data_IF_341350028154
#
_entry.id   IF_341350028154
#
_cell.length_a   1.000
_cell.length_b   1.000
_cell.length_c   1.000
_cell.angle_alpha   90.00
_cell.angle_beta   90.00
_cell.angle_gamma   90.00
#
_symmetry.space_group_name_H-M   'P 1'
#
loop_
_entity.id
_entity.type
_entity.pdbx_description
1 polymer ?
#
# COMPACT_ATOMS: atom_id res chain seq x y z
N UNK A 1 -7.20 -28.00 23.29
CA UNK A 1 -6.19 -27.75 22.54
C UNK A 1 -5.39 -26.88 22.29
N UNK A 2 -4.72 -26.17 23.67
CA UNK A 2 -4.24 -25.16 24.14
C UNK A 2 -3.44 -24.15 22.89
N UNK A 3 -4.02 -23.19 22.78
CA UNK A 3 -3.33 -22.09 21.91
C UNK A 3 -2.36 -21.58 22.44
N UNK A 4 -1.50 -21.79 22.60
CA UNK A 4 0.12 -21.14 22.98
C UNK A 4 0.07 -19.95 22.10
N UNK A 5 -0.11 -18.92 22.53
CA UNK A 5 0.26 -17.65 22.14
C UNK A 5 1.59 -17.67 21.81
N UNK A 6 2.60 -16.94 20.25
CA UNK A 6 3.78 -17.03 19.87
C UNK A 6 4.52 -16.26 21.37
N UNK A 7 5.35 -16.92 21.56
CA UNK A 7 6.41 -16.19 22.25
C UNK A 7 6.64 -14.91 22.16
N UNK A 8 6.43 -13.62 22.87
CA UNK A 8 7.15 -12.23 22.77
C UNK A 8 8.13 -12.50 22.18
N UNK A 9 8.64 -11.83 20.99
CA UNK A 9 10.09 -12.06 20.47
C UNK A 9 10.48 -10.89 20.90
N UNK A 10 12.12 -11.31 22.20
CA UNK A 10 12.89 -11.06 22.68
C UNK A 10 12.78 -8.95 21.96
N UNK A 11 13.28 -7.68 22.58
CA UNK A 11 13.67 -6.69 21.84
C UNK A 11 14.77 -7.06 21.03
N UNK A 12 14.48 -6.81 20.22
CA UNK A 12 15.42 -7.26 19.37
C UNK A 12 16.50 -5.86 19.02
N UNK A 13 17.68 -6.63 19.60
CA UNK A 13 19.15 -5.72 19.50
C UNK A 13 19.53 -6.17 18.68
N UNK A 14 20.20 -5.48 16.94
CA UNK A 14 20.86 -6.41 16.04
C UNK A 14 22.11 -6.70 16.41
N UNK A 15 22.08 -8.34 16.35
CA UNK A 15 23.47 -8.72 16.46
C UNK A 15 24.12 -8.87 15.47
N UNK A 16 25.41 -8.38 15.66
CA UNK A 16 26.61 -8.35 15.01
C UNK A 16 26.83 -8.34 13.47
N UNK A 17 27.55 -7.82 12.65
CA UNK A 17 27.73 -8.06 11.75
C UNK A 17 28.30 -9.78 10.97
N UNK A 18 27.69 -10.55 10.24
CA UNK A 18 27.54 -11.39 9.70
C UNK A 18 28.95 -11.35 7.85
N UNK A 19 29.72 -11.38 8.35
CA UNK A 19 31.02 -11.77 7.70
C UNK A 19 30.41 -12.74 6.41
N UNK A 20 30.19 -12.23 5.18
CA UNK A 20 29.81 -13.14 4.22
C UNK A 20 31.07 -13.50 3.40
N UNK A 21 31.19 -15.12 3.22
CA UNK A 21 32.03 -15.47 2.75
C UNK A 21 32.28 -15.44 0.91
N UNK A 22 33.09 -14.47 0.28
CA UNK A 22 33.34 -14.67 -1.17
C UNK A 22 32.39 -14.76 -2.35
N UNK A 23 31.07 -14.35 -2.58
CA UNK A 23 30.72 -13.67 -3.24
C UNK A 23 30.77 -12.44 -3.76
N UNK A 24 30.28 -12.10 -4.51
CA UNK A 24 30.21 -11.09 -5.51
C UNK A 24 29.24 -9.86 -5.15
N UNK A 25 29.29 -9.10 -4.38
CA UNK A 25 28.31 -7.99 -3.28
C UNK A 25 27.04 -8.31 -4.02
N UNK A 26 25.94 -8.80 -3.14
CA UNK A 26 24.67 -8.69 -3.50
C UNK A 26 24.15 -7.20 -3.44
N UNK A 27 23.16 -7.31 -4.30
CA UNK A 27 22.40 -6.46 -4.64
C UNK A 27 21.67 -5.39 -2.94
N UNK A 28 22.30 -4.29 -3.32
CA UNK A 28 21.69 -3.06 -2.37
C UNK A 28 20.29 -3.24 -2.01
N UNK A 29 19.92 -3.16 -0.67
CA UNK A 29 18.26 -3.31 -0.41
C UNK A 29 17.72 -2.29 -1.43
N UNK A 30 16.26 -2.61 -1.80
CA UNK A 30 15.39 -2.28 -2.90
C UNK A 30 15.02 -0.90 -2.43
N UNK A 31 14.82 -0.36 -1.49
CA UNK A 31 15.08 1.56 -0.60
C UNK A 31 16.68 2.17 -1.00
N UNK A 32 17.49 1.47 -0.90
CA UNK A 32 19.07 2.05 -0.87
C UNK A 32 19.68 2.23 -2.51
N UNK A 33 18.79 1.18 -2.69
CA UNK A 33 19.43 0.72 -4.75
C UNK A 33 19.20 2.13 -5.73
N UNK A 34 20.07 2.66 -5.99
CA UNK A 34 19.93 3.11 -7.23
C UNK A 34 19.12 3.33 -8.60
N UNK A 35 19.80 1.95 -8.83
CA UNK A 35 19.38 0.84 -10.01
C UNK A 35 17.61 0.50 -9.75
N UNK A 36 17.09 0.17 -8.21
CA UNK A 36 16.00 -0.23 -8.73
C UNK A 36 14.97 0.93 -8.79
N UNK A 37 15.34 2.40 -8.34
CA UNK A 37 14.66 3.55 -8.93
C UNK A 37 14.74 3.86 -10.48
N UNK A 38 15.75 3.17 -10.99
CA UNK A 38 15.99 3.42 -12.22
C UNK A 38 15.29 2.53 -13.11
N UNK A 39 15.60 1.66 -13.00
CA UNK A 39 15.03 0.09 -13.50
C UNK A 39 13.91 -0.97 -12.66
N UNK A 40 12.88 -0.82 -11.97
CA UNK A 40 12.47 -1.89 -10.87
C UNK A 40 12.44 -3.52 -11.55
N UNK A 41 11.98 -3.12 -12.83
CA UNK A 41 11.69 -4.55 -13.57
C UNK A 41 13.05 -5.14 -13.56
N UNK A 42 14.32 -4.50 -14.08
CA UNK A 42 14.87 -5.50 -14.28
C UNK A 42 15.91 -5.44 -12.51
N UNK A 43 15.36 -4.47 -11.87
CA UNK A 43 16.35 -4.81 -10.24
C UNK A 43 15.55 -6.18 -9.86
N UNK A 44 14.13 -6.28 -9.96
CA UNK A 44 13.77 -7.37 -9.11
C UNK A 44 14.15 -8.99 -10.14
N UNK A 45 14.30 -8.77 -11.73
CA UNK A 45 14.64 -9.85 -12.50
C UNK A 45 15.80 -10.12 -11.82
N UNK A 46 16.96 -9.32 -11.87
CA UNK A 46 18.55 -9.45 -11.41
C UNK A 46 18.46 -10.37 -9.89
N UNK A 47 17.52 -9.83 -8.82
CA UNK A 47 17.10 -10.51 -7.31
C UNK A 47 16.62 -11.87 -7.96
N UNK A 48 15.99 -11.73 -8.77
CA UNK A 48 15.25 -13.79 -8.91
C UNK A 48 16.33 -14.29 -9.66
N UNK A 49 17.07 -14.06 -10.69
CA UNK A 49 18.58 -14.67 -10.90
C UNK A 49 19.18 -15.19 -10.47
N UNK A 50 19.67 -14.54 -8.52
CA UNK A 50 20.89 -14.36 -7.93
C UNK A 50 20.04 -16.03 -7.41
N UNK A 51 18.85 -16.34 -7.04
CA UNK A 51 17.89 -17.16 -6.29
C UNK A 51 16.91 -16.87 -5.81
N UNK A 52 16.23 -18.37 -5.01
CA UNK A 52 14.88 -17.95 -4.33
C UNK A 52 14.96 -17.14 -3.33
N UNK A 53 16.00 -17.07 -2.39
CA UNK A 53 16.33 -16.48 -0.83
C UNK A 53 18.07 -15.94 -1.43
N UNK A 54 17.70 -14.36 -1.51
CA UNK A 54 18.56 -13.44 -1.88
C UNK A 54 19.39 -13.16 -0.17
N UNK A 55 20.11 -12.85 0.18
CA UNK A 55 20.88 -12.52 1.70
C UNK A 55 21.46 -11.10 1.41
N UNK A 56 20.53 -10.36 2.17
CA UNK A 56 20.95 -8.26 1.94
C UNK A 56 22.15 -7.97 2.86
N UNK A 57 23.03 -8.11 2.35
CA UNK A 57 23.69 -6.60 3.77
C UNK A 57 23.13 -5.32 3.20
N UNK A 58 22.39 -4.68 3.99
CA UNK A 58 21.97 -3.13 3.66
C UNK A 58 23.00 -2.41 4.39
N UNK A 59 22.91 -1.18 4.39
CA UNK A 59 24.04 -0.06 5.02
C UNK A 59 23.35 -0.43 6.67
N UNK A 60 21.61 0.32 6.16
CA UNK A 60 21.15 0.39 7.83
C UNK A 60 20.80 -0.93 8.19
N UNK A 61 21.62 -1.57 9.55
CA UNK A 61 21.02 -2.71 9.67
C UNK A 61 19.40 -2.83 10.07
N UNK A 62 18.57 -2.23 10.09
CA UNK A 62 17.36 -2.35 9.77
C UNK A 62 17.01 -3.66 8.29
N UNK A 63 17.26 -3.03 7.80
CA UNK A 63 17.10 -3.35 6.02
C UNK A 63 18.14 -4.80 5.52
N UNK A 64 18.82 -5.01 6.64
CA UNK A 64 19.52 -6.46 6.71
C UNK A 64 18.73 -7.52 6.34
N UNK A 65 18.71 -9.09 5.54
CA UNK A 65 18.21 -9.69 5.81
C UNK A 65 17.89 -10.78 4.38
N UNK A 66 16.83 -11.40 4.16
CA UNK A 66 16.96 -12.29 3.00
C UNK A 66 15.56 -11.74 2.56
N UNK A 67 15.51 -11.88 0.93
CA UNK A 67 14.36 -11.77 0.13
C UNK A 67 14.34 -13.05 -0.27
N UNK A 68 12.75 -13.17 -0.27
CA UNK A 68 12.04 -14.38 -0.46
C UNK A 68 11.90 -13.58 -2.19
N UNK A 69 12.37 -13.96 -3.39
CA UNK A 69 11.59 -13.45 -4.50
C UNK A 69 10.86 -14.77 -5.33
N UNK A 70 10.69 -15.81 -5.20
CA UNK A 70 9.67 -17.18 -6.07
C UNK A 70 8.24 -16.73 -5.00
N UNK A 71 7.42 -16.65 -5.94
CA UNK A 71 5.84 -16.46 -5.80
C UNK A 71 5.71 -17.35 -4.60
N UNK A 72 5.85 -18.97 -4.74
CA UNK A 72 5.37 -19.78 -3.81
C UNK A 72 6.00 -19.57 -2.45
N UNK A 73 7.59 -19.16 -2.44
CA UNK A 73 7.85 -19.13 -1.23
C UNK A 73 7.28 -18.10 -0.23
N UNK A 74 7.07 -17.12 -1.33
CA UNK A 74 6.37 -15.34 -1.17
C UNK A 74 4.60 -15.94 -0.14
N UNK A 75 4.01 -17.16 -1.05
CA UNK A 75 3.02 -17.45 -0.92
C UNK A 75 2.63 -18.40 0.69
N UNK A 76 3.87 -18.67 0.94
CA UNK A 76 4.19 -19.93 2.07
C UNK A 76 4.19 -19.22 3.41
N UNK A 77 5.21 -18.50 2.99
CA UNK A 77 5.50 -17.22 4.10
C UNK A 77 4.53 -16.31 4.79
N UNK A 78 3.62 -15.90 3.73
CA UNK A 78 2.62 -14.75 3.96
C UNK A 78 1.22 -16.00 4.38
N UNK A 79 1.25 -17.21 4.35
CA UNK A 79 0.58 -17.91 5.40
C UNK A 79 1.03 -19.07 6.50
N UNK A 80 1.90 -18.48 6.85
CA UNK A 80 2.33 -19.70 7.73
C UNK A 80 3.06 -18.07 9.00
N UNK A 81 1.84 -17.46 9.74
CA UNK A 81 2.33 -16.46 10.72
C UNK A 81 3.05 -16.81 11.55
N UNK A 82 3.06 -18.27 12.14
CA UNK A 82 4.30 -18.97 13.20
C UNK A 82 5.43 -18.49 12.74
N UNK A 83 5.72 -19.54 11.55
CA UNK A 83 7.84 -19.30 11.32
C UNK A 83 7.12 -17.60 11.06
N UNK A 84 6.78 -16.99 10.32
CA UNK A 84 7.27 -15.84 9.51
C UNK A 84 6.19 -14.59 10.37
N UNK A 85 6.37 -14.29 11.11
CA UNK A 85 5.81 -13.17 12.58
C UNK A 85 5.70 -12.00 11.61
N UNK A 86 5.15 -11.29 12.16
CA UNK A 86 4.70 -9.94 11.73
C UNK A 86 6.19 -9.14 12.49
N UNK A 87 7.21 -7.92 12.15
CA UNK A 87 8.44 -7.24 13.10
C UNK A 87 7.35 -7.01 14.05
N UNK A 88 8.36 -7.00 15.55
CA UNK A 88 8.07 -6.45 16.53
C UNK A 88 7.78 -4.79 16.32
N UNK A 89 6.94 -4.12 17.70
CA UNK A 89 6.72 -3.05 17.63
C UNK A 89 7.94 -1.92 17.73
N UNK A 90 8.73 -2.18 18.15
CA UNK A 90 9.78 -1.43 17.98
C UNK A 90 10.86 -1.27 16.48
N UNK A 91 10.61 -2.53 15.99
CA UNK A 91 11.31 -2.84 14.13
C UNK A 91 10.07 -1.85 13.56
N UNK A 92 9.00 -1.10 13.78
CA UNK A 92 8.07 -0.69 13.00
C UNK A 92 8.67 1.02 13.21
N UNK A 93 8.76 1.71 14.81
CA UNK A 93 9.46 2.75 14.78
C UNK A 93 10.17 3.09 14.33
N UNK A 94 11.52 2.03 14.46
CA UNK A 94 12.54 2.20 13.83
C UNK A 94 12.64 2.55 11.70
N UNK A 95 11.47 1.38 11.73
CA UNK A 95 12.07 1.40 10.35
C UNK A 95 11.11 2.54 9.88
N UNK A 96 10.71 3.27 10.04
CA UNK A 96 9.39 4.35 9.80
C UNK A 96 9.98 6.49 10.29
N UNK A 97 10.65 5.92 11.16
CA UNK A 97 11.59 7.20 11.94
C UNK A 97 10.04 7.59 13.06
N UNK A 98 9.06 7.01 13.26
CA UNK A 98 8.51 8.32 13.75
C UNK A 98 7.51 6.37 14.99
N UNK A 99 7.07 7.37 16.45
CA UNK A 99 5.89 6.05 17.08
C UNK A 99 4.95 6.14 15.93
N UNK A 100 4.62 5.41 14.74
CA UNK A 100 3.80 4.57 13.94
C UNK A 100 2.98 4.66 15.43
N UNK A 101 1.58 4.63 15.38
CA UNK A 101 0.41 4.17 16.56
C UNK A 101 0.60 2.80 16.61
N UNK A 102 0.58 2.46 17.20
CA UNK A 102 0.67 0.67 17.57
C UNK A 102 -0.84 0.04 16.73
N UNK A 103 -0.37 -0.41 15.49
CA UNK A 103 -1.50 -0.59 14.39
C UNK A 103 -1.42 -2.40 14.49
N UNK A 104 -1.77 -2.63 15.48
CA UNK A 104 -1.71 -4.50 15.58
C UNK A 104 -2.61 -5.44 14.22
N UNK A 105 -2.66 -4.43 13.17
CA UNK A 105 -3.22 -5.28 11.57
C UNK A 105 -2.14 -5.55 10.87
N UNK A 106 -1.18 -4.79 11.07
CA UNK A 106 0.40 -4.86 9.89
C UNK A 106 1.31 -5.57 11.08
N UNK A 107 1.88 -5.34 12.77
CA UNK A 107 2.48 -5.45 13.52
C UNK A 107 1.88 -5.37 15.25
N UNK A 108 1.96 -6.84 15.61
CA UNK A 108 1.45 -7.26 16.61
C UNK A 108 1.00 -8.64 17.05
N UNK A 109 0.66 -9.27 17.84
CA UNK A 109 0.66 -10.46 17.90
C UNK A 109 -0.93 -10.99 17.72
N UNK A 110 -1.21 -12.30 17.40
CA UNK A 110 -2.09 -12.64 16.56
C UNK A 110 -3.56 -12.37 17.21
N UNK A 111 -3.42 -12.08 18.65
CA UNK A 111 -5.01 -12.09 19.38
C UNK A 111 -5.30 -10.20 19.05
N UNK A 112 -4.04 -10.00 18.98
CA UNK A 112 -4.66 -8.11 18.97
C UNK A 112 -4.72 -8.31 17.73
N UNK A 113 -4.23 -8.70 16.63
CA UNK A 113 -4.98 -8.97 15.15
C UNK A 113 -6.00 -9.30 14.83
N UNK A 114 -6.70 -10.31 15.67
CA UNK A 114 -7.92 -10.78 15.48
C UNK A 114 -8.76 -9.70 15.99
N UNK A 115 -8.75 -8.97 17.43
CA UNK A 115 -9.91 -8.16 18.04
C UNK A 115 -9.63 -7.10 17.01
N UNK A 116 -8.51 -6.75 16.37
CA UNK A 116 -8.60 -5.42 15.07
C UNK A 116 -9.56 -5.65 14.24
N UNK A 117 -9.54 -7.16 13.65
CA UNK A 117 -9.52 -7.70 12.40
C UNK A 117 -11.12 -8.03 12.80
N UNK A 118 -11.59 -8.18 13.93
CA UNK A 118 -13.09 -8.22 13.97
C UNK A 118 -13.94 -7.10 14.07
N UNK A 119 -13.50 -5.63 14.52
CA UNK A 119 -14.03 -5.09 14.35
C UNK A 119 -13.96 -3.89 13.00
N UNK A 120 -12.50 -4.17 12.29
CA UNK A 120 -12.39 -3.44 11.37
C UNK A 120 -12.93 -4.15 9.72
N UNK A 121 -12.95 -5.63 9.95
CA UNK A 121 -12.88 -6.19 7.97
C UNK A 121 -14.55 -5.83 8.05
N UNK A 122 -15.73 -5.85 8.65
CA UNK A 122 -16.87 -5.47 8.41
C UNK A 122 -16.96 -3.80 7.32
N UNK A 123 -16.21 -3.29 7.73
CA UNK A 123 -16.03 -1.87 7.61
C UNK A 123 -15.89 -1.62 5.85
N UNK A 124 -14.86 -2.63 5.73
CA UNK A 124 -14.09 -2.37 4.35
C UNK A 124 -14.72 -3.35 3.62
N UNK A 125 -15.82 -4.34 3.61
CA UNK A 125 -16.50 -5.75 3.12
C UNK A 125 -17.15 -4.70 2.05
N UNK A 126 -17.06 -5.51 0.71
CA UNK A 126 -17.49 -5.13 -0.77
C UNK A 126 -19.04 -4.72 -0.20
N UNK A 127 -20.30 -5.51 0.70
CA UNK A 127 -20.73 -4.85 0.81
C UNK A 127 -21.04 -3.47 1.45
N UNK A 128 -20.41 -2.89 2.66
CA UNK A 128 -20.08 -1.76 2.88
C UNK A 128 -19.24 -0.68 2.17
N UNK A 129 -19.19 -0.92 0.93
CA UNK A 129 -18.42 -0.08 0.55
C UNK A 129 -19.23 0.15 -1.11
N UNK A 130 -20.23 -0.69 -0.86
CA UNK A 130 -21.01 -0.64 -2.66
C UNK A 130 -21.91 0.50 -2.63
N UNK A 131 -22.11 1.14 -1.37
CA UNK A 131 -22.92 2.62 -1.54
C UNK A 131 -22.39 3.58 -2.38
N UNK A 132 -20.48 4.03 -2.13
CA UNK A 132 -20.01 5.18 -2.40
C UNK A 132 -19.32 4.47 -3.86
N UNK A 133 -19.79 3.43 -4.55
CA UNK A 133 -19.11 3.62 -5.83
C UNK A 133 -19.50 4.64 -6.81
N UNK A 134 -21.12 5.19 -6.63
CA UNK A 134 -21.29 6.19 -7.61
C UNK A 134 -20.44 7.42 -6.93
N UNK A 135 -20.44 7.78 -5.91
CA UNK A 135 -19.56 9.22 -5.41
C UNK A 135 -18.43 9.30 -5.23
N UNK A 136 -17.51 7.66 -5.93
CA UNK A 136 -16.22 7.91 -6.21
C UNK A 136 -16.03 8.12 -7.82
N UNK A 137 -16.89 7.54 -8.38
CA UNK A 137 -16.94 7.92 -9.66
C UNK A 137 -17.08 9.77 -10.24
N UNK A 138 -18.42 9.95 -9.66
CA UNK A 138 -18.61 11.71 -9.71
C UNK A 138 -17.48 12.42 -8.98
N UNK A 139 -16.92 12.25 -7.98
CA UNK A 139 -15.42 12.71 -7.92
C UNK A 139 -14.20 12.86 -8.51
N UNK A 140 -14.20 11.39 -9.07
CA UNK A 140 -13.07 11.35 -10.48
C UNK A 140 -13.40 12.06 -11.74
N UNK A 141 -15.20 12.25 -11.82
CA UNK A 141 -15.33 13.05 -13.01
C UNK A 141 -14.75 14.39 -13.05
N UNK A 142 -15.36 14.57 -11.27
CA UNK A 142 -15.44 16.76 -11.23
C UNK A 142 -13.57 17.12 -11.41
N UNK A 143 -12.97 16.54 -10.90
CA UNK A 143 -11.72 16.38 -11.16
C UNK A 143 -11.08 15.95 -12.30
N UNK A 144 -11.40 15.21 -13.26
CA UNK A 144 -10.86 14.76 -14.58
C UNK A 144 -11.66 16.49 -15.34
N UNK A 145 -12.40 16.83 -15.44
CA UNK A 145 -13.35 18.26 -15.72
C UNK A 145 -12.70 19.15 -15.61
N UNK A 146 -12.47 19.69 -14.28
CA UNK A 146 -11.82 20.18 -13.65
C UNK A 146 -10.45 20.69 -14.33
N UNK A 147 -9.43 19.73 -15.06
CA UNK A 147 -8.25 19.90 -15.62
C UNK A 147 -8.36 19.64 -17.09
N UNK A 148 -9.31 19.38 -17.65
CA UNK A 148 -9.54 18.88 -19.19
C UNK A 148 -9.51 19.73 -20.40
N UNK A 149 -9.52 21.62 -19.54
CA UNK A 149 -9.36 22.33 -20.56
C UNK A 149 -7.81 22.67 -20.26
N UNK A 150 -6.91 22.54 -19.59
CA UNK A 150 -5.63 22.75 -18.98
C UNK A 150 -4.94 22.18 -20.02
N UNK A 151 -5.05 21.27 -20.88
CA UNK A 151 -4.00 20.25 -21.56
C UNK A 151 -2.74 19.62 -20.89
N UNK A 152 -2.97 19.56 -19.71
CA UNK A 152 -1.52 19.46 -19.33
C UNK A 152 -1.72 19.18 -17.78
N UNK A 153 -1.35 18.43 -16.64
CA UNK A 153 -1.43 18.28 -15.65
C UNK A 153 -0.17 17.41 -14.68
N UNK A 154 0.42 17.42 -13.43
CA UNK A 154 0.65 16.61 -12.46
C UNK A 154 -0.45 15.64 -12.33
N UNK A 155 0.15 14.12 -12.49
CA UNK A 155 -0.67 13.69 -12.71
C UNK A 155 -0.90 12.84 -11.14
N UNK A 156 0.42 13.56 -10.15
CA UNK A 156 0.75 12.62 -9.37
C UNK A 156 -0.27 13.80 -7.88
N UNK A 157 -0.24 15.08 -8.30
CA UNK A 157 -1.12 15.72 -7.54
C UNK A 157 -2.55 15.73 -7.66
N UNK A 158 -3.07 15.18 -8.77
CA UNK A 158 -4.39 14.80 -9.24
C UNK A 158 -4.58 12.96 -8.28
N UNK A 159 -3.71 12.74 -8.44
CA UNK A 159 -3.96 11.06 -7.92
C UNK A 159 -3.94 11.34 -6.56
N UNK A 160 -3.43 12.08 -5.84
CA UNK A 160 -3.02 12.65 -4.26
C UNK A 160 -4.57 13.29 -3.69
N UNK A 161 -4.60 14.11 -4.71
CA UNK A 161 -6.46 15.00 -4.49
C UNK A 161 -7.35 13.74 -4.25
N UNK A 162 -7.27 13.17 -5.73
CA UNK A 162 -8.61 12.19 -5.75
C UNK A 162 -8.43 10.90 -4.47
N UNK A 163 -7.58 10.41 -4.29
CA UNK A 163 -7.28 9.78 -2.81
C UNK A 163 -7.65 9.97 -1.49
N UNK A 164 -7.52 11.51 -1.97
CA UNK A 164 -7.69 12.34 -0.24
C UNK A 164 -9.40 12.24 0.13
N UNK A 165 -10.17 12.67 -1.03
CA UNK A 165 -11.19 13.60 -1.40
C UNK A 165 -11.70 11.68 -0.92
N UNK A 166 -11.24 10.27 -1.77
CA UNK A 166 -12.29 9.34 -1.80
C UNK A 166 -12.37 8.67 -0.41
N UNK A 167 -10.78 8.57 0.18
CA UNK A 167 -11.21 8.48 1.27
C UNK A 167 -12.08 9.23 2.11
N UNK A 168 -11.72 10.05 2.71
CA UNK A 168 -11.99 11.29 3.27
C UNK A 168 -14.04 11.18 2.98
N UNK A 169 -14.25 11.13 2.11
CA UNK A 169 -16.36 10.95 1.72
C UNK A 169 -16.40 9.46 1.97
N UNK A 170 -15.70 8.13 1.95
CA UNK A 170 -15.84 6.78 2.30
C UNK A 170 -16.00 7.11 4.38
N UNK A 171 -14.57 8.04 4.45
CA UNK A 171 -15.14 7.71 6.26
C UNK A 171 -15.94 8.84 6.53
N UNK A 172 -16.69 9.65 5.94
CA UNK A 172 -18.00 10.20 6.47
C UNK A 172 -17.69 11.68 6.71
N UNK A 173 -16.03 11.74 6.37
CA UNK A 173 -15.60 13.26 6.44
C UNK A 173 -15.65 14.09 5.27
N UNK A 174 -15.76 15.62 5.71
CA UNK A 174 -15.70 17.18 4.18
C UNK A 174 -14.90 16.17 3.18
N UNK A 175 -15.53 15.85 2.26
CA UNK A 175 -13.94 15.30 1.30
C UNK A 175 -13.26 16.86 0.61
N UNK A 176 -14.06 17.92 0.83
CA UNK A 176 -13.24 18.92 0.03
C UNK A 176 -11.90 19.98 0.58
N UNK A 177 -11.97 19.33 2.19
CA UNK A 177 -11.16 20.39 3.14
C UNK A 177 -9.94 19.63 2.35
N UNK A 178 -9.13 20.94 1.70
CA UNK A 178 -7.58 20.90 1.61
C UNK A 178 -6.81 21.37 2.76
N UNK A 179 -7.45 21.55 4.18
CA UNK A 179 -6.87 21.62 5.24
C UNK A 179 -6.16 20.12 5.79
N UNK A 180 -6.97 19.44 5.36
CA UNK A 180 -6.96 17.99 5.84
C UNK A 180 -6.22 17.24 5.00
N UNK A 181 -6.05 17.58 3.64
CA UNK A 181 -5.32 16.61 2.82
C UNK A 181 -4.17 17.08 2.76
N UNK A 182 -3.63 18.47 3.33
CA UNK A 182 -2.47 19.25 3.41
C UNK A 182 -1.90 18.35 4.81
N UNK A 183 -2.71 18.42 5.82
CA UNK A 183 -2.42 17.91 6.63
C UNK A 183 -2.12 16.10 7.22
N UNK A 184 -2.45 15.51 6.21
CA UNK A 184 -2.89 14.27 5.72
C UNK A 184 -1.64 13.77 4.68
N UNK A 185 -1.24 14.59 4.12
CA UNK A 185 0.04 14.51 3.58
C UNK A 185 1.56 14.68 4.33
N UNK A 186 1.26 15.89 5.13
CA UNK A 186 2.22 16.55 5.65
C UNK A 186 2.90 15.64 7.00
N UNK A 187 1.57 14.40 7.58
CA UNK A 187 1.71 13.92 8.53
C UNK A 187 2.56 12.14 7.90
N UNK A 188 2.71 12.34 6.73
CA UNK A 188 3.54 11.19 5.71
C UNK A 188 4.95 11.34 5.45
N UNK A 189 5.26 12.62 4.94
CA UNK A 189 6.49 13.46 4.00
C UNK A 189 7.35 13.72 4.92
N UNK A 190 7.55 13.27 6.13
CA UNK A 190 8.29 13.21 7.30
C UNK A 190 8.93 14.45 8.40
N UNK A 191 7.62 14.80 8.74
CA UNK A 191 7.37 15.51 9.93
C UNK A 191 8.21 14.44 10.94
N UNK A 192 9.50 14.66 11.00
CA UNK A 192 10.46 14.01 11.70
C UNK A 192 10.05 15.16 13.45
N UNK A 193 9.18 16.24 13.59
CA UNK A 193 8.82 16.82 14.78
C UNK A 193 7.39 15.81 15.56
N UNK A 194 6.34 15.34 14.53
CA UNK A 194 5.31 14.64 15.03
C UNK A 194 4.42 15.77 15.25
N UNK A 195 4.48 17.39 14.70
CA UNK A 195 3.41 18.41 14.84
C UNK A 195 2.50 18.26 13.76
N UNK A 196 2.60 17.48 12.58
CA UNK A 196 1.88 17.42 11.33
C UNK A 196 0.68 16.31 11.90
N UNK A 197 1.34 15.15 12.46
CA UNK A 197 0.60 14.14 13.28
C UNK A 197 -0.64 14.36 14.05
N UNK A 198 -0.06 15.59 15.20
CA UNK A 198 -0.94 15.88 16.23
C UNK A 198 -1.95 17.00 15.75
N UNK A 199 -1.40 17.55 14.47
CA UNK A 199 -2.68 18.75 14.02
C UNK A 199 -3.83 17.72 12.89
N UNK A 200 -3.56 16.50 12.30
CA UNK A 200 -4.43 15.71 12.04
C UNK A 200 -5.53 14.97 13.01
N UNK A 201 -4.76 14.56 13.78
CA UNK A 201 -5.24 14.00 15.22
C UNK A 201 -6.44 14.74 15.59
N UNK A 202 -5.78 16.03 16.13
CA UNK A 202 -7.20 17.17 16.39
C UNK A 202 -7.93 17.52 15.96
N UNK A 203 -7.89 17.34 14.21
CA UNK A 203 -8.65 17.53 13.56
C UNK A 203 -9.67 16.19 13.43
N UNK A 204 -9.52 15.20 13.20
CA UNK A 204 -9.90 13.96 13.01
C UNK A 204 -10.85 14.30 14.42
N UNK A 205 -10.31 14.30 15.35
CA UNK A 205 -11.18 13.97 16.54
C UNK A 205 -12.35 15.29 16.68
N UNK A 206 -11.98 16.35 16.20
CA UNK A 206 -12.86 17.55 16.28
C UNK A 206 -14.24 17.14 15.20
N UNK A 207 -13.88 17.00 13.82
CA UNK A 207 -14.79 16.39 13.14
C UNK A 207 -15.35 14.95 13.27
N UNK A 208 -15.32 13.97 13.75
CA UNK A 208 -16.03 12.90 14.46
C UNK A 208 -16.70 13.61 15.26
N UNK A 209 -16.44 14.53 16.19
CA UNK A 209 -17.19 14.71 17.47
C UNK A 209 -17.95 15.04 16.60
N UNK A 210 -17.96 16.62 16.30
CA UNK A 210 -19.15 16.70 15.22
C UNK A 210 -19.92 16.40 14.55
N UNK A 211 -19.38 15.07 13.67
CA UNK A 211 -20.15 14.84 13.14
C UNK A 211 -20.70 13.62 14.05
N UNK A 212 -20.72 13.21 15.17
CA UNK A 212 -21.45 12.23 15.87
C UNK A 212 -22.51 12.86 16.65
N UNK A 213 -22.53 14.12 16.46
CA UNK A 213 -23.65 15.16 17.42
C UNK A 213 -24.00 15.48 15.99
N UNK A 214 -24.08 15.75 14.49
CA UNK A 214 -25.07 15.86 13.57
C UNK A 214 -26.17 14.96 13.25
N UNK A 215 -27.11 14.98 13.22
CA UNK A 215 -28.02 14.00 12.63
C UNK A 215 -28.17 14.02 11.11
N UNK A 216 -27.67 15.00 10.39
CA UNK A 216 -27.35 15.67 8.88
C UNK A 216 -25.86 14.50 8.34
N UNK A 217 -25.66 14.46 9.37
CA UNK A 217 -24.05 13.92 8.65
C UNK A 217 -23.97 12.84 7.37
N UNK A 218 -22.88 13.34 6.61
CA UNK A 218 -22.76 12.63 5.61
C UNK A 218 -22.50 10.68 5.93
N UNK A 219 -22.96 9.90 5.05
CA UNK A 219 -22.92 8.62 5.62
C UNK A 219 -20.96 8.24 5.37
N UNK A 220 -20.90 7.11 6.20
CA UNK A 220 -19.26 6.87 6.10
C UNK A 220 -19.32 5.84 7.37
N UNK A 221 -18.22 5.03 6.54
CA UNK A 221 -17.69 3.59 7.39
C UNK A 221 -17.47 3.46 8.71
N UNK A 222 -17.21 4.65 9.06
CA UNK A 222 -16.88 5.07 10.67
C UNK A 222 -17.62 5.52 11.35
N UNK A 223 -18.57 5.59 11.30
CA UNK A 223 -19.84 6.33 12.40
C UNK A 223 -20.01 4.68 13.19
N UNK A 224 -20.42 3.83 12.45
CA UNK A 224 -21.05 2.34 12.74
C UNK A 224 -19.64 2.53 14.27
N UNK A 225 -18.48 2.74 14.01
CA UNK A 225 -17.45 1.99 14.78
C UNK A 225 -17.40 2.85 15.74
N UNK A 226 -17.46 4.39 15.56
CA UNK A 226 -17.34 5.59 16.50
C UNK A 226 -18.42 5.34 17.46
N UNK A 227 -19.82 5.28 17.41
CA UNK A 227 -21.29 5.17 17.47
C UNK A 227 -20.84 3.83 18.85
N UNK A 228 -20.10 2.81 18.48
CA UNK A 228 -20.24 1.72 19.17
C UNK A 228 -18.77 2.17 20.28
N UNK A 229 -18.26 2.49 20.04
CA UNK A 229 -16.58 2.97 20.98
C UNK A 229 -17.10 3.84 21.98
N UNK A 230 -18.68 5.17 21.44
CA UNK A 230 -18.88 6.24 22.11
C UNK A 230 -19.84 5.10 23.38
N UNK A 231 -20.76 4.52 22.82
CA UNK A 231 -21.81 3.66 23.43
C UNK A 231 -21.29 2.20 24.07
N UNK A 232 -20.78 1.46 23.83
CA UNK A 232 -20.39 0.36 24.84
C UNK A 232 -19.10 0.16 25.49
N UNK A 233 -19.19 0.43 27.03
CA UNK A 233 -18.29 0.25 27.58
C UNK A 233 -17.12 -1.15 27.67
N UNK A 234 -17.71 -2.21 27.23
CA UNK A 234 -17.06 -3.23 26.78
C UNK A 234 -16.96 -3.86 25.20
N UNK A 235 -16.35 -2.33 24.32
CA UNK A 235 -16.20 -2.52 23.14
C UNK A 235 -14.69 -2.76 23.30
N UNK A 236 -14.40 -3.73 22.17
CA UNK A 236 -13.15 -4.49 22.17
C UNK A 236 -11.82 -3.47 21.91
N UNK A 237 -12.00 -2.69 21.35
CA UNK A 237 -10.80 -1.36 21.26
C UNK A 237 -10.93 -0.63 21.91
N UNK A 238 -9.84 0.32 22.73
CA UNK A 238 -10.09 1.66 23.39
C UNK A 238 -9.86 3.02 22.40
N UNK A 239 -10.20 4.19 22.49
CA UNK A 239 -10.12 4.65 22.22
C UNK A 239 -8.84 5.09 21.42
N UNK A 240 -7.93 4.98 21.95
CA UNK A 240 -6.25 5.34 21.48
C UNK A 240 -6.23 4.26 20.48
N UNK A 241 -6.43 3.24 20.46
CA UNK A 241 -6.70 2.47 19.21
C UNK A 241 -6.99 2.48 17.79
N UNK A 242 -8.27 3.15 18.35
CA UNK A 242 -9.03 3.42 17.16
C UNK A 242 -8.64 4.66 16.32
N UNK A 243 -7.83 5.90 17.36
CA UNK A 243 -7.47 6.89 16.98
C UNK A 243 -6.29 6.43 16.05
N UNK A 244 -5.65 5.62 16.37
CA UNK A 244 -4.04 4.98 16.05
C UNK A 244 -4.56 4.26 14.51
N UNK A 245 -5.51 3.37 14.49
CA UNK A 245 -5.70 2.98 13.28
C UNK A 245 -6.44 4.37 11.94
N UNK A 246 -7.14 5.12 12.97
CA UNK A 246 -7.75 6.17 11.50
C UNK A 246 -6.60 6.92 11.35
N UNK A 247 -5.57 7.05 12.16
CA UNK A 247 -4.43 8.29 12.17
C UNK A 247 -3.40 7.58 10.45
N UNK A 248 -3.51 6.30 10.98
CA UNK A 248 -2.71 4.99 9.43
C UNK A 248 -3.82 5.19 8.31
N UNK A 249 -5.14 4.89 8.42
CA UNK A 249 -5.75 5.23 7.38
C UNK A 249 -5.74 6.58 6.58
N UNK A 250 -5.52 7.72 7.33
CA UNK A 250 -5.43 8.99 6.74
C UNK A 250 -4.13 9.35 6.61
N UNK A 251 -3.38 8.43 6.93
CA UNK A 251 -1.35 9.10 6.40
C UNK A 251 -1.26 8.05 5.40
N UNK A 252 -0.55 6.84 5.58
CA UNK A 252 -0.08 5.60 4.86
C UNK A 252 -0.87 5.22 4.00
N UNK A 253 -2.06 4.15 4.79
CA UNK A 253 -2.41 3.13 4.44
C UNK A 253 -3.21 3.31 3.27
N UNK A 254 -3.96 4.25 3.45
CA UNK A 254 -5.07 4.73 2.40
C UNK A 254 -5.49 5.97 1.60
N UNK A 255 -4.31 6.84 1.63
CA UNK A 255 -4.23 7.92 0.79
C UNK A 255 -3.17 7.46 -0.73
N UNK A 256 -1.65 7.13 0.10
CA UNK A 256 -0.38 7.27 -0.72
C UNK A 256 -0.49 5.62 -1.70
N UNK A 257 -1.09 4.71 -1.17
CA UNK A 257 -0.62 3.60 -1.70
C UNK A 257 -1.95 3.76 -3.06
N UNK A 258 -3.06 4.34 -3.04
CA UNK A 258 -4.02 4.54 -4.09
C UNK A 258 -3.61 4.90 -4.97
N UNK A 259 -3.55 6.41 -4.64
CA UNK A 259 -2.54 7.41 -5.33
C UNK A 259 -0.89 6.94 -6.09
N UNK A 260 0.01 6.18 -5.36
CA UNK A 260 0.84 5.82 -6.13
C UNK A 260 -0.25 4.74 -7.33
N UNK A 261 -0.48 4.03 -6.90
CA UNK A 261 -1.15 2.68 -8.03
C UNK A 261 -1.80 3.82 -9.11
N UNK A 262 -2.36 4.64 -9.05
CA UNK A 262 -3.38 5.16 -10.25
C UNK A 262 -2.25 5.97 -10.92
N UNK A 263 -1.09 6.89 -10.18
CA UNK A 263 0.17 6.96 -10.77
C UNK A 263 0.84 6.38 -11.76
N UNK A 264 0.95 5.23 -11.55
CA UNK A 264 1.61 3.86 -12.37
C UNK A 264 0.92 3.39 -13.43
N UNK A 265 -0.71 3.82 -13.04
CA UNK A 265 -1.69 3.16 -14.00
C UNK A 265 -1.38 4.09 -15.11
N UNK A 266 -1.82 5.27 -14.88
CA UNK A 266 -1.83 6.39 -16.02
C UNK A 266 -0.15 6.79 -16.62
N UNK A 267 0.74 6.19 -15.78
CA UNK A 267 2.10 5.96 -16.87
C UNK A 267 2.48 4.88 -18.00
N UNK A 268 1.71 3.92 -17.46
CA UNK A 268 1.87 3.00 -18.55
C UNK A 268 0.70 2.88 -19.62
N UNK A 269 -0.39 3.72 -19.32
CA UNK A 269 -1.14 4.15 -20.52
C UNK A 269 -0.97 5.06 -21.23
N UNK A 270 -0.16 6.55 -20.58
CA UNK A 270 0.66 7.40 -21.41
C UNK A 270 1.69 6.64 -22.18
N UNK A 271 2.41 5.38 -21.71
CA UNK A 271 2.71 4.70 -22.59
C UNK A 271 2.76 3.99 -24.02
N UNK A 272 1.27 3.13 -23.68
CA UNK A 272 0.46 2.46 -24.23
C UNK A 272 -0.32 3.30 -24.97
N UNK A 273 -0.37 3.89 -25.99
CA UNK A 273 -1.43 4.20 -26.73
C UNK A 273 -2.57 3.44 -27.23
N UNK A 274 -2.17 2.17 -27.43
CA UNK A 274 -2.93 0.86 -27.97
C UNK A 274 -4.11 0.45 -26.56
N UNK A 275 -2.96 0.25 -25.89
CA UNK A 275 -4.01 -0.20 -24.66
C UNK A 275 -4.99 0.83 -24.10
N UNK A 276 -4.67 1.80 -24.11
CA UNK A 276 -5.26 2.97 -23.47
C UNK A 276 -6.51 3.26 -23.95
N UNK A 277 -6.54 2.82 -25.58
CA UNK A 277 -7.40 3.16 -26.76
C UNK A 277 -8.69 1.81 -25.94
N UNK A 278 -8.09 0.41 -26.35
CA UNK A 278 -8.97 -0.65 -25.94
C UNK A 278 -9.62 -0.27 -24.40
N UNK A 279 -8.99 -0.19 -23.79
CA UNK A 279 -9.83 0.62 -22.23
C UNK A 279 -10.73 1.04 -22.17
N UNK A 280 -10.72 2.11 -23.10
CA UNK A 280 -11.94 3.37 -23.45
C UNK A 280 -12.66 3.04 -24.00
N UNK A 281 -12.54 1.87 -25.16
CA UNK A 281 -13.46 0.90 -26.17
C UNK A 281 -14.19 0.38 -25.06
N UNK A 282 -13.43 -0.96 -24.50
CA UNK A 282 -14.26 -1.80 -23.48
C UNK A 282 -13.94 -1.63 -21.70
N UNK A 283 -14.40 -0.55 -21.37
CA UNK A 283 -14.18 -0.12 -19.90
C UNK A 283 -14.49 -1.55 -19.21
N UNK A 284 -15.39 -2.97 -19.26
CA UNK A 284 -15.14 -3.67 -18.41
C UNK A 284 -13.91 -4.58 -18.35
N UNK A 285 -13.00 -4.04 -19.06
CA UNK A 285 -11.24 -4.65 -18.65
C UNK A 285 -10.29 -3.99 -17.55
N UNK A 286 -10.64 -2.29 -17.13
CA UNK A 286 -10.22 -1.64 -16.20
C UNK A 286 -10.13 -2.43 -15.05
N UNK A 287 -10.93 -3.38 -14.23
CA UNK A 287 -10.57 -3.69 -13.33
C UNK A 287 -9.58 -5.46 -14.06
N UNK A 288 -9.66 -5.75 -14.34
CA UNK A 288 -8.30 -6.40 -15.03
C UNK A 288 -6.82 -5.68 -15.09
N UNK A 289 -7.15 -4.44 -16.09
CA UNK A 289 -5.96 -3.83 -15.88
C UNK A 289 -5.55 -3.13 -14.45
N UNK A 290 -6.18 -2.69 -13.50
CA UNK A 290 -5.79 -2.59 -11.91
C UNK A 290 -5.39 -3.93 -11.69
N UNK A 291 -5.98 -4.79 -11.97
CA UNK A 291 -5.08 -5.88 -10.70
C UNK A 291 -3.78 -6.72 -11.65
N UNK A 292 -3.37 -6.18 -13.12
CA UNK A 292 -1.97 -6.16 -13.36
C UNK A 292 -1.14 -5.03 -13.10
N UNK A 293 -1.82 -3.61 -12.76
CA UNK A 293 -0.88 -2.53 -12.13
C UNK A 293 -0.68 -3.02 -10.80
N UNK A 294 -1.48 -3.30 -9.58
CA UNK A 294 -0.96 -4.11 -8.59
C UNK A 294 0.09 -4.89 -8.45
N UNK A 295 0.12 -5.86 -9.88
CA UNK A 295 1.23 -7.13 -9.71
C UNK A 295 2.65 -6.61 -10.55
N UNK A 296 2.51 -5.43 -10.97
CA UNK A 296 3.55 -5.11 -11.68
C UNK A 296 4.36 -3.82 -11.09
N UNK A 297 3.38 -3.34 -10.55
CA UNK A 297 3.82 -1.66 -9.48
C UNK A 297 3.19 -1.86 -7.94
N UNK A 298 3.28 -2.93 -7.28
CA UNK A 298 2.57 -2.35 -5.88
C UNK A 298 3.53 -1.59 -5.31
N UNK A 299 2.60 -0.96 -4.68
CA UNK A 299 3.24 0.51 -4.28
C UNK A 299 3.84 -0.05 -2.72
N UNK A 300 3.53 -1.33 -2.21
CA UNK A 300 4.88 -1.86 -1.42
C UNK A 300 5.60 -2.97 -1.85
N UNK A 301 6.44 -2.32 -2.55
CA UNK A 301 7.19 -3.63 -3.19
C UNK A 301 7.56 -4.94 -2.36
N UNK A 302 8.05 -5.00 -1.46
CA UNK A 302 8.24 -5.83 -0.31
C UNK A 302 7.91 -5.60 0.64
N UNK A 303 7.71 -6.48 1.94
CA UNK A 303 7.40 -6.40 3.05
C UNK A 303 7.75 -7.34 4.43
N UNK A 304 8.00 -7.21 5.22
CA UNK A 304 8.88 -7.66 6.17
C UNK A 304 8.22 -8.52 6.94
N UNK A 305 8.74 -9.31 7.27
CA UNK A 305 8.54 -10.65 8.49
C UNK A 305 9.91 -10.72 9.47
N UNK A 306 9.72 -11.91 10.29
CA UNK A 306 10.60 -12.25 11.17
C UNK A 306 10.40 -13.42 11.62
N UNK A 307 11.70 -14.59 11.49
CA UNK A 307 11.65 -16.09 11.66
C UNK A 307 11.10 -16.01 12.89
N UNK A 308 10.53 -17.01 13.42
CA UNK A 308 10.34 -17.27 14.60
C UNK A 308 11.43 -18.41 15.51
N UNK A 309 11.99 -18.98 14.08
CA UNK A 309 12.95 -20.55 14.11
C UNK A 309 13.70 -21.10 13.20
N UNK A 310 14.22 -21.55 13.07
CA UNK A 310 15.41 -22.11 11.61
C UNK A 310 14.35 -22.19 10.37
N UNK A 311 14.30 -22.17 9.30
CA UNK A 311 14.05 -22.56 8.46
C UNK A 311 14.83 -22.48 6.84
N UNK A 312 14.32 -23.07 6.50
CA UNK A 312 15.42 -23.52 4.77
C UNK A 312 14.19 -23.46 3.82
N UNK A 313 14.82 -22.61 2.83
CA UNK A 313 13.83 -22.26 1.59
C UNK A 313 14.95 -22.46 0.17
N UNK A 314 14.32 -23.20 -0.35
CA UNK A 314 15.33 -22.70 -1.71
C UNK A 314 17.17 -23.69 -1.81
N UNK A 315 17.17 -24.33 -0.64
CA UNK A 315 18.55 -24.71 -0.12
C UNK A 315 18.94 -23.75 0.98
N UNK A 316 18.62 -22.58 1.36
CA UNK A 316 18.96 -21.41 2.07
C UNK A 316 18.73 -21.95 3.44
N UNK A 317 19.27 -21.54 4.24
CA UNK A 317 19.32 -22.11 5.88
C UNK A 317 19.04 -20.36 6.31
N UNK A 318 18.16 -19.99 7.15
CA UNK A 318 17.68 -18.68 7.35
C UNK A 318 17.72 -18.75 8.75
N UNK A 319 18.33 -18.59 9.51
CA UNK A 319 18.38 -18.61 11.11
C UNK A 319 17.17 -18.42 12.17
N UNK A 320 16.85 -18.53 12.84
CA UNK A 320 15.47 -17.65 13.76
C UNK A 320 16.12 -16.72 14.26
N UNK A 321 14.81 -15.52 14.04
CA UNK A 321 15.03 -14.31 14.77
C UNK A 321 15.78 -13.36 13.36
N UNK A 322 15.43 -13.96 11.97
CA UNK A 322 16.02 -13.04 11.10
C UNK A 322 14.85 -12.31 10.65
N UNK A 323 15.83 -10.95 9.90
CA UNK A 323 14.31 -10.26 9.27
C UNK A 323 14.20 -10.96 7.71
N UNK A 324 13.43 -11.21 7.13
CA UNK A 324 12.96 -11.70 5.82
C UNK A 324 11.97 -10.67 4.99
N UNK A 325 12.50 -10.27 4.27
CA UNK A 325 11.51 -9.22 2.95
C UNK A 325 10.62 -10.02 1.96
N UNK A 326 9.60 -10.49 2.16
CA UNK A 326 8.66 -10.94 1.48
C UNK A 326 8.78 -10.04 0.00
N UNK A 327 9.38 -10.34 -1.53
CA UNK A 327 9.17 -9.47 -2.54
C UNK A 327 8.32 -9.76 -3.22
N UNK A 328 6.71 -8.83 -2.71
CA UNK A 328 5.58 -8.84 -3.50
C UNK A 328 5.55 -8.65 -4.53
N UNK A 329 6.62 -7.81 -5.51
CA UNK A 329 6.65 -6.87 -6.71
C UNK A 329 7.17 -7.96 -7.55
N UNK A 330 8.53 -9.03 -7.09
CA UNK A 330 9.11 -9.90 -7.44
C UNK A 330 8.42 -11.03 -7.75
N UNK A 331 7.85 -11.68 -6.69
CA UNK A 331 6.45 -12.33 -6.69
C UNK A 331 6.09 -12.25 -7.91
N UNK A 332 5.00 -11.22 -7.95
CA UNK A 332 4.37 -11.19 -9.05
C UNK A 332 4.79 -10.70 -10.52
N UNK A 333 5.89 -10.93 -10.91
CA UNK A 333 6.58 -10.88 -11.88
C UNK A 333 6.62 -11.92 -12.89
N UNK A 334 7.02 -13.18 -11.41
CA UNK A 334 7.39 -14.73 -11.80
C UNK A 334 6.40 -15.49 -12.81
N UNK A 335 5.65 -15.47 -12.76
CA UNK A 335 4.56 -15.89 -13.84
C UNK A 335 3.94 -15.38 -14.79
N UNK A 336 3.63 -13.81 -14.83
CA UNK A 336 3.30 -13.10 -15.86
C UNK A 336 4.31 -12.35 -16.52
N UNK A 337 5.68 -12.32 -16.33
CA UNK A 337 6.55 -11.12 -16.66
C UNK A 337 6.41 -9.76 -16.37
N UNK A 338 7.28 -8.65 -17.10
CA UNK A 338 7.00 -7.96 -16.79
C UNK A 338 6.48 -7.02 -17.35
N UNK A 339 5.43 -7.23 -17.93
CA UNK A 339 4.76 -6.37 -18.87
C UNK A 339 2.97 -7.19 -18.77
N UNK A 340 2.36 -6.39 -18.77
CA UNK A 340 0.59 -6.31 -18.45
C UNK A 340 0.38 -7.49 -19.74
N UNK A 341 -0.29 -8.09 -18.93
CA UNK A 341 -0.85 -9.82 -19.66
C UNK A 341 -1.39 -9.51 -20.00
N UNK A 342 -1.95 -10.47 -21.18
CA UNK A 342 -2.94 -10.33 -22.00
C UNK A 342 -3.19 -11.58 -22.88
N UNK A 343 -4.39 -12.24 -23.46
CA UNK A 343 -5.11 -13.18 -23.94
C UNK A 343 -5.06 -13.45 -25.26
N UNK A 344 -5.53 -14.02 -25.83
CA UNK A 344 -5.36 -14.36 -27.48
C UNK A 344 -5.57 -13.43 -27.79
N UNK A 345 -6.93 -13.23 -27.73
CA UNK A 345 -7.72 -11.65 -28.41
C UNK A 345 -6.99 -10.50 -28.14
N UNK A 346 -5.96 -10.67 -27.42
CA UNK A 346 -5.54 -8.78 -26.54
C UNK A 346 -6.00 -8.78 -25.40
N UNK A 347 -7.22 -9.06 -25.03
CA UNK A 347 -7.44 -8.77 -23.86
C UNK A 347 -6.77 -8.49 -22.45
N UNK A 348 -7.33 -7.33 -21.94
CA UNK A 348 -6.19 -7.40 -20.71
C UNK A 348 -6.61 -8.76 -19.86
N UNK A 349 -5.65 -9.51 -19.42
CA UNK A 349 -5.77 -10.70 -18.20
C UNK A 349 -5.12 -10.58 -16.51
N UNK A 350 -5.95 -10.50 -16.11
CA UNK A 350 -5.24 -10.32 -14.73
C UNK A 350 -4.46 -11.86 -14.20
N UNK A 351 -3.09 -11.62 -13.67
CA UNK A 351 -2.44 -12.90 -13.01
C UNK A 351 -2.79 -12.87 -11.51
N UNK A 352 -2.73 -14.03 -10.71
CA UNK A 352 -3.00 -13.86 -9.68
C UNK A 352 -1.42 -13.38 -8.61
N UNK A 353 -1.28 -12.52 -8.11
CA UNK A 353 -0.61 -11.53 -7.15
C UNK A 353 -1.00 -11.54 -5.81
N UNK A 354 0.38 -11.06 -4.85
CA UNK A 354 0.48 -10.66 -3.37
C UNK A 354 0.58 -9.37 -2.87
N UNK A 355 0.21 -8.50 -3.70
CA UNK A 355 0.27 -7.28 -3.41
C UNK A 355 -0.73 -6.75 -2.53
N UNK A 356 -1.72 -7.20 -2.35
CA UNK A 356 -2.14 -7.17 -1.14
C UNK A 356 -2.27 -7.93 0.15
N UNK A 357 -0.86 -8.88 0.06
CA UNK A 357 -0.45 -9.69 1.20
C UNK A 357 -1.46 -10.78 1.09
N UNK A 358 -1.47 -11.64 1.85
CA UNK A 358 -1.85 -12.78 2.33
C UNK A 358 -2.00 -13.04 4.17
N UNK A 359 -3.32 -14.12 3.98
CA UNK A 359 -3.60 -14.76 5.55
C UNK A 359 -4.10 -13.51 6.24
N UNK A 360 -3.70 -13.78 7.25
CA UNK A 360 -4.00 -12.53 8.26
C UNK A 360 -3.91 -11.53 8.21
N UNK A 361 -2.87 -11.02 7.59
CA UNK A 361 -2.46 -9.53 7.40
C UNK A 361 -2.79 -9.18 5.95
N UNK A 362 -3.84 -10.28 4.95
CA UNK A 362 -4.52 -9.69 4.12
C UNK A 362 -4.82 -8.21 4.13
N UNK A 363 -4.57 -7.48 3.24
CA UNK A 363 -5.07 -5.81 3.62
C UNK A 363 -5.97 -5.47 3.63
N UNK A 364 -6.53 -4.91 4.42
CA UNK A 364 -8.01 -4.50 4.93
C UNK A 364 -8.69 -3.24 3.88
N UNK A 365 -7.93 -2.67 3.10
CA UNK A 365 -8.41 -1.56 1.98
C UNK A 365 -8.50 -2.29 0.47
N UNK A 366 -8.07 -3.23 0.73
CA UNK A 366 -7.96 -4.01 -0.92
C UNK A 366 -9.23 -4.06 -1.75
N UNK A 367 -10.53 -3.66 -1.19
CA UNK A 367 -11.96 -3.55 -2.12
C UNK A 367 -12.10 -2.01 -2.32
N UNK A 368 -11.88 -1.16 -0.73
CA UNK A 368 -11.41 0.20 -1.41
C UNK A 368 -11.12 0.63 -2.55
N UNK A 369 -9.53 0.36 -2.85
CA UNK A 369 -8.76 0.40 -4.23
C UNK A 369 -8.52 -0.36 -5.17
N UNK A 370 -9.35 -0.99 -5.19
CA UNK A 370 -9.82 -1.17 -6.42
C UNK A 370 -11.78 -0.68 -6.95
N UNK A 371 -12.27 -0.60 -5.74
CA UNK A 371 -13.31 0.55 -5.97
C UNK A 371 -12.89 1.98 -6.63
N UNK A 372 -11.58 2.21 -5.92
CA UNK A 372 -11.28 3.79 -6.25
C UNK A 372 -10.63 3.61 -7.57
N UNK A 373 -9.27 2.80 -7.99
CA UNK A 373 -9.21 2.33 -9.70
C UNK A 373 -9.98 2.17 -10.31
N UNK A 374 -10.51 0.97 -10.18
CA UNK A 374 -11.73 1.41 -11.05
C UNK A 374 -12.70 2.74 -11.45
N UNK A 375 -13.25 3.33 -10.85
CA UNK A 375 -13.87 5.06 -10.62
C UNK A 375 -12.74 5.76 -10.90
N UNK A 376 -11.45 5.90 -11.22
CA UNK A 376 -10.37 6.97 -11.36
C UNK A 376 -10.37 6.29 -12.51
N UNK A 377 -10.19 5.51 -13.01
CA UNK A 377 -9.41 5.08 -14.77
C UNK A 377 -10.96 5.42 -15.39
N UNK A 378 -12.18 4.90 -15.04
CA UNK A 378 -12.93 5.15 -15.81
C UNK A 378 -13.28 6.12 -16.23
N UNK A 379 -13.16 7.15 -15.13
CA UNK A 379 -13.59 8.59 -15.75
C UNK A 379 -12.79 9.18 -16.09
N UNK A 380 -10.99 8.68 -15.52
CA UNK A 380 -10.12 9.50 -16.60
C UNK A 380 -9.75 9.39 -17.95
N UNK A 381 -10.22 8.08 -18.52
CA UNK A 381 -10.65 8.20 -19.98
C UNK A 381 -11.33 8.35 -20.73
N UNK A 382 -12.56 8.33 -19.65
CA UNK A 382 -13.85 8.83 -20.33
C UNK A 382 -13.72 10.46 -20.84
N UNK A 383 -12.97 11.30 -19.99
CA UNK A 383 -12.30 12.89 -20.11
C UNK A 383 -11.44 13.32 -20.73
N UNK A 384 -10.36 12.68 -20.65
CA UNK A 384 -8.92 13.08 -21.06
C UNK A 384 -8.10 11.18 -21.79
N UNK A 385 -9.25 11.26 -22.81
CA UNK A 385 -8.93 9.62 -23.62
C UNK A 385 -7.42 9.61 -24.59
N UNK A 386 -6.81 11.34 -24.47
CA UNK A 386 -5.50 11.18 -25.80
C UNK A 386 -4.60 12.05 -24.68
N UNK A 387 -3.92 11.43 -23.73
CA UNK A 387 -2.91 12.08 -23.17
C UNK A 387 -1.28 11.28 -23.47
N UNK A 388 -0.51 11.74 -22.98
CA UNK A 388 1.18 11.18 -23.28
C UNK A 388 1.76 11.79 -21.88
N UNK A 389 3.12 11.55 -22.05
CA UNK A 389 4.10 12.20 -21.26
C UNK A 389 4.25 13.39 -22.14
N UNK A 390 4.91 14.54 -21.43
CA UNK A 390 5.13 16.12 -21.55
C UNK A 390 6.45 15.48 -22.07
N UNK A 391 6.72 16.11 -23.36
CA UNK A 391 7.89 15.76 -24.65
C UNK A 391 8.97 16.41 -23.18
N UNK A 392 10.31 15.47 -23.33
CA UNK A 392 11.27 15.69 -22.38
C UNK A 392 11.15 15.57 -20.66
N UNK A 393 10.33 14.97 -20.66
CA UNK A 393 10.23 14.43 -19.55
C UNK A 393 10.20 13.10 -19.34
N UNK A 394 11.33 12.35 -18.43
CA UNK A 394 11.62 11.44 -17.53
C UNK A 394 11.08 11.42 -15.80
N UNK A 395 9.69 10.25 -15.87
CA UNK A 395 9.55 10.24 -14.52
C UNK A 395 10.25 9.46 -14.05
N UNK A 396 10.32 9.71 -12.57
CA UNK A 396 11.31 9.19 -11.77
C UNK A 396 10.73 8.76 -10.68
N UNK A 397 10.89 7.53 -10.47
CA UNK A 397 10.54 6.77 -9.24
C UNK A 397 11.21 6.84 -7.59
N UNK A 398 10.64 7.33 -6.64
CA UNK A 398 11.04 7.28 -5.18
C UNK A 398 10.47 6.53 -4.53
N UNK A 399 11.09 6.42 -2.93
CA UNK A 399 10.67 5.59 -2.19
C UNK A 399 10.59 6.67 -1.10
N UNK A 400 9.59 6.28 -0.49
CA UNK A 400 9.08 6.92 1.01
C UNK A 400 9.95 6.32 1.96
N UNK A 401 9.95 7.18 3.74
CA UNK A 401 10.36 6.75 4.88
C UNK A 401 9.12 5.12 4.93
N UNK A 402 7.97 5.42 4.23
CA UNK A 402 7.07 5.00 4.71
C UNK A 402 6.99 3.15 4.47
N UNK A 403 7.90 3.34 3.39
CA UNK A 403 8.32 2.08 1.90
C UNK A 403 7.32 1.96 1.11
N UNK A 404 6.82 3.35 0.76
CA UNK A 404 5.75 3.49 -0.45
C UNK A 404 6.62 3.62 -1.63
N UNK A 405 6.82 3.15 -2.61
CA UNK A 405 7.13 3.39 -4.03
C UNK A 405 6.59 3.92 -4.90
N UNK A 406 6.54 5.50 -5.11
CA UNK A 406 5.66 6.18 -5.89
C UNK A 406 6.30 7.28 -6.73
N UNK A 407 5.88 7.95 -8.11
CA UNK A 407 6.23 8.91 -8.62
C UNK A 407 6.48 10.23 -8.54
N UNK A 408 7.78 11.16 -8.08
CA UNK A 408 7.84 11.84 -7.99
C UNK A 408 7.08 13.31 -8.64
N UNK A 409 6.53 12.83 -9.39
CA UNK A 409 5.78 13.29 -10.43
C UNK A 409 5.68 12.93 -11.59
N UNK A 410 4.87 12.90 -12.82
CA UNK A 410 4.07 12.67 -13.95
C UNK A 410 3.21 13.43 -14.37
N UNK A 411 4.50 14.48 -15.28
CA UNK A 411 3.78 15.11 -16.19
C UNK A 411 3.25 14.86 -17.47
N UNK A 412 2.07 15.12 -17.58
CA UNK A 412 1.14 14.39 -18.72
C UNK A 412 0.39 15.42 -19.74
N UNK A 413 0.23 15.43 -21.12
CA UNK A 413 -0.23 16.48 -21.76
C UNK A 413 -1.31 15.76 -22.86
N UNK A 414 -2.09 16.71 -23.30
CA UNK A 414 -3.57 16.09 -24.01
C UNK A 414 -3.73 16.90 -25.24
#
# INVERSE_FOLDING_TARGET
MNHTDVPDLPDYAPRGALRGDGASSPPLHHKESPFFAADRAAFWRQLRELGPVVKIDAGDPLLRGYYLTRRDDVRAALLDPHTFASPPKTFAIQLFGAPLPQVPLSIGTRSEHARFGKVLHPLFSPRALAPFAGDLRARAAKLADKISDRRQCDAVDVADTYASQALFMVCGLPPDDARAAQMASAAVIGDTTGQAQLELVKWLNTSFDAGLSDPERPPGILWPLLEQLAGDKDFPLTQVEVASVILLLFSVAGIEMVASAITFALLHLARDPQLRAQLREDPAQIPAFAEEIFRLEPPGPAIPRVTTRKVEIGGVAIPAFSSVWLALEAAGRTNGGDEITRGSHGEVRRQRHWAFGGGMHRCLGMHLARLEMDAFLTEWLNRIPNFELKPGFTPTVVHKPTSVTHLRRLKLRW
#
